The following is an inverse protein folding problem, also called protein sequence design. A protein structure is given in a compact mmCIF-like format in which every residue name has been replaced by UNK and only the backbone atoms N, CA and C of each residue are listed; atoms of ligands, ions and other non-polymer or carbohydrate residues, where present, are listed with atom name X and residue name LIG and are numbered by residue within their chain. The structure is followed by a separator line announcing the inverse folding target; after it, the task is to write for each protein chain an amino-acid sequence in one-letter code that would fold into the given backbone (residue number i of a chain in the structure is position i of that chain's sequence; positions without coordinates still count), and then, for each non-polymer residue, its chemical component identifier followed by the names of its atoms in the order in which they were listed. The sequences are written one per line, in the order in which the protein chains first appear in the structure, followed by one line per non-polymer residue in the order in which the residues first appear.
data_IF_536048752392
#
_entry.id   IF_536048752392
#
_cell.length_a   1.000
_cell.length_b   1.000
_cell.length_c   1.000
_cell.angle_alpha   90.00
_cell.angle_beta   90.00
_cell.angle_gamma   90.00
#
_symmetry.space_group_name_H-M   'P 1'
#
loop_
_entity.id
_entity.type
_entity.pdbx_description
1 polymer ?
#
# COMPACT_ATOMS: atom_id res chain seq x y z
N UNK A 1 33.78 -13.46 -0.36
CA UNK A 1 34.38 -12.34 -0.45
C UNK A 1 33.63 -11.36 0.26
N UNK A 2 34.45 -10.12 0.59
CA UNK A 2 34.11 -9.03 1.73
C UNK A 2 32.76 -8.58 1.10
N UNK A 3 32.06 -7.85 2.54
CA UNK A 3 30.54 -6.84 1.25
C UNK A 3 31.23 -5.55 0.58
N UNK A 4 31.25 -5.24 -0.49
CA UNK A 4 31.62 -3.80 -0.22
C UNK A 4 30.72 -2.74 0.03
N UNK A 5 31.05 -1.37 0.99
CA UNK A 5 30.60 -0.15 0.88
C UNK A 5 29.86 0.10 0.17
N UNK A 6 28.55 1.09 0.25
CA UNK A 6 27.52 1.58 -0.92
C UNK A 6 28.41 2.80 -1.67
N UNK A 7 29.19 3.34 -0.79
CA UNK A 7 29.71 4.65 -1.45
C UNK A 7 31.03 4.84 -0.04
N UNK A 8 32.52 5.29 -1.00
CA UNK A 8 33.29 5.26 -0.06
C UNK A 8 33.81 7.13 0.43
N UNK A 9 33.03 7.72 -0.10
CA UNK A 9 33.49 9.26 0.33
C UNK A 9 32.08 9.40 1.01
N UNK A 10 32.29 10.80 1.73
CA UNK A 10 31.36 11.48 2.05
C UNK A 10 30.12 12.68 1.64
N UNK A 11 31.40 12.85 0.35
CA UNK A 11 30.75 13.69 -0.53
C UNK A 11 29.95 12.82 -1.90
N UNK A 12 30.16 11.84 -2.18
CA UNK A 12 29.47 10.53 -2.94
C UNK A 12 28.41 10.61 -2.41
N UNK A 13 28.27 10.58 -1.14
CA UNK A 13 26.87 10.35 -0.35
C UNK A 13 26.52 11.98 -0.39
N UNK A 14 27.02 13.31 -0.38
CA UNK A 14 26.09 14.18 -0.38
C UNK A 14 25.60 14.32 -1.79
N UNK A 15 26.28 13.54 -3.09
CA UNK A 15 25.49 14.26 -4.02
C UNK A 15 24.55 12.90 -4.69
N UNK A 16 24.10 11.83 -3.76
CA UNK A 16 23.21 11.19 -3.94
C UNK A 16 21.83 11.64 -3.69
N UNK A 17 22.26 12.69 -1.71
CA UNK A 17 20.90 12.87 -1.07
C UNK A 17 20.74 14.52 -2.00
N UNK A 18 21.46 15.03 -2.52
CA UNK A 18 21.13 16.29 -3.08
C UNK A 18 20.06 15.64 -4.28
N UNK A 19 20.56 14.56 -4.84
CA UNK A 19 19.89 13.95 -6.58
C UNK A 19 18.40 13.84 -5.81
N UNK A 20 17.99 12.84 -5.08
CA UNK A 20 17.48 12.51 -4.24
C UNK A 20 16.11 13.37 -3.74
N UNK A 21 16.65 14.81 -3.10
CA UNK A 21 16.27 15.90 -2.35
C UNK A 21 15.59 15.97 -3.95
N UNK A 22 16.25 16.75 -5.17
CA UNK A 22 15.42 17.24 -6.31
C UNK A 22 14.42 16.43 -6.94
N UNK A 23 14.94 14.98 -7.25
CA UNK A 23 13.83 14.16 -7.14
C UNK A 23 12.67 14.01 -6.66
N UNK A 24 12.79 14.53 -5.36
CA UNK A 24 11.19 14.36 -4.14
C UNK A 24 10.83 15.49 -4.46
N UNK A 25 11.58 16.82 -5.16
CA UNK A 25 10.91 17.95 -5.04
C UNK A 25 10.04 18.33 -6.70
N UNK A 26 10.75 17.04 -7.15
CA UNK A 26 10.18 17.26 -8.90
C UNK A 26 8.18 16.70 -8.79
N UNK A 27 8.48 15.20 -7.75
CA UNK A 27 7.74 14.42 -7.08
C UNK A 27 6.50 15.87 -6.93
N UNK A 28 6.88 16.27 -5.49
CA UNK A 28 6.03 17.41 -4.93
C UNK A 28 5.51 17.71 -5.67
N UNK A 29 6.24 18.44 -6.73
CA UNK A 29 5.43 19.80 -7.52
C UNK A 29 4.93 19.34 -8.61
N UNK A 30 4.51 18.16 -9.00
CA UNK A 30 3.86 17.27 -9.60
C UNK A 30 2.34 16.93 -8.90
N UNK A 31 2.31 16.27 -7.99
CA UNK A 31 1.04 15.96 -6.80
C UNK A 31 0.57 17.55 -6.35
N UNK A 32 1.47 18.94 -6.55
CA UNK A 32 1.05 20.39 -6.42
C UNK A 32 0.36 20.71 -7.34
N UNK A 33 0.48 20.26 -8.86
CA UNK A 33 -0.17 20.50 -9.77
C UNK A 33 -1.77 20.43 -9.69
N UNK A 34 -1.52 18.52 -9.81
CA UNK A 34 -2.74 17.66 -9.74
C UNK A 34 -3.86 18.56 -8.32
N UNK A 35 -2.87 19.25 -6.76
CA UNK A 35 -4.00 19.71 -6.22
C UNK A 35 -4.26 21.23 -6.78
N UNK A 36 -3.53 21.56 -7.77
CA UNK A 36 -4.34 23.48 -8.37
C UNK A 36 -5.04 23.09 -8.81
N UNK A 37 -5.45 21.71 -9.51
CA UNK A 37 -6.23 21.38 -10.71
C UNK A 37 -7.99 21.18 -9.86
N UNK A 38 -7.75 20.40 -8.85
CA UNK A 38 -8.89 20.00 -7.31
C UNK A 38 -9.64 21.50 -7.12
N UNK A 39 -8.62 21.93 -6.91
CA UNK A 39 -9.44 23.50 -6.02
C UNK A 39 -9.72 24.93 -6.97
N UNK A 40 -9.58 24.66 -8.35
CA UNK A 40 -10.09 25.33 -9.41
C UNK A 40 -11.88 25.69 -9.18
N UNK A 41 -12.17 24.51 -8.94
CA UNK A 41 -13.56 24.01 -8.35
C UNK A 41 -14.00 24.24 -7.17
N UNK A 42 -15.12 25.24 -6.81
CA UNK A 42 -15.57 25.33 -5.44
C UNK A 42 -15.98 23.66 -4.94
N UNK A 43 -16.57 23.09 -5.94
CA UNK A 43 -17.13 22.23 -6.08
C UNK A 43 -16.62 20.97 -6.75
N UNK A 44 -15.96 19.69 -6.13
CA UNK A 44 -15.09 18.63 -6.96
C UNK A 44 -16.30 17.86 -6.97
N UNK A 45 -16.09 17.18 -8.17
CA UNK A 45 -17.55 15.59 -8.20
C UNK A 45 -15.90 14.57 -8.80
N UNK A 46 -16.18 13.48 -8.03
CA UNK A 46 -15.16 12.53 -8.72
C UNK A 46 -16.11 11.20 -8.00
N UNK A 47 -15.29 10.05 -8.87
CA UNK A 47 -16.10 8.69 -7.76
C UNK A 47 -14.80 8.23 -7.11
N UNK A 48 -15.22 7.42 -6.15
CA UNK A 48 -14.10 6.65 -5.29
C UNK A 48 -14.70 5.84 -4.65
N UNK A 49 -13.94 4.99 -4.04
CA UNK A 49 -14.18 3.96 -3.46
C UNK A 49 -14.20 3.99 -1.75
N UNK A 50 -15.10 3.16 -1.44
CA UNK A 50 -15.19 2.82 0.24
C UNK A 50 -13.91 2.21 0.88
N UNK A 51 -13.56 2.89 1.07
CA UNK A 51 -12.59 1.83 1.48
C UNK A 51 -12.75 1.60 3.11
N UNK A 52 -13.41 2.03 3.86
CA UNK A 52 -13.70 1.97 5.31
C UNK A 52 -14.93 2.16 6.18
N UNK A 53 -15.36 2.38 7.05
CA UNK A 53 -16.69 2.87 7.21
C UNK A 53 -16.66 2.71 8.83
N UNK A 54 -17.08 3.96 9.54
CA UNK A 54 -16.68 3.90 10.87
C UNK A 54 -18.48 4.24 11.53
N UNK A 55 -18.76 3.34 12.10
CA UNK A 55 -20.39 3.86 12.56
C UNK A 55 -20.13 4.66 14.16
N UNK A 56 -21.13 5.50 14.21
CA UNK A 56 -21.25 6.12 15.23
C UNK A 56 -22.89 6.74 15.98
N UNK A 57 -23.09 7.07 16.46
CA UNK A 57 -24.23 7.35 17.74
C UNK A 57 -25.47 7.99 15.83
N UNK A 58 -24.87 8.70 16.24
CA UNK A 58 -26.22 10.14 15.00
C UNK A 58 -25.40 9.66 13.47
N UNK A 59 -24.29 10.08 13.25
CA UNK A 59 -23.61 9.40 11.93
C UNK A 59 -22.90 8.69 11.76
N UNK A 60 -22.45 8.26 10.05
CA UNK A 60 -21.49 7.36 9.77
C UNK A 60 -20.88 7.94 9.36
N UNK A 61 -19.00 7.89 9.81
CA UNK A 61 -18.10 8.08 8.32
C UNK A 61 -17.30 7.52 7.65
N UNK A 62 -17.67 7.32 6.59
CA UNK A 62 -17.07 7.23 5.23
C UNK A 62 -15.69 7.35 5.24
N UNK A 63 -14.81 6.62 4.58
CA UNK A 63 -13.11 6.85 4.28
C UNK A 63 -13.52 6.69 2.85
N UNK A 64 -13.48 7.64 1.88
CA UNK A 64 -13.56 7.23 0.60
C UNK A 64 -12.13 8.21 -0.14
N UNK A 65 -11.68 7.27 -1.11
CA UNK A 65 -10.35 6.90 -2.00
C UNK A 65 -10.53 6.61 -3.71
N UNK A 66 -10.14 7.60 -4.20
CA UNK A 66 -9.18 7.20 -5.24
C UNK A 66 -7.78 7.17 -5.87
N UNK A 67 -7.25 7.11 -7.23
CA UNK A 67 -5.87 7.01 -7.26
C UNK A 67 -5.27 8.80 -6.60
N UNK A 68 -5.63 9.45 -6.12
CA UNK A 68 -5.21 10.77 -5.91
C UNK A 68 -5.88 11.43 -4.97
N UNK A 69 -6.79 11.33 -4.18
CA UNK A 69 -7.74 12.04 -3.27
C UNK A 69 -8.28 10.99 -2.40
N UNK A 70 -7.39 10.38 -0.54
CA UNK A 70 -8.50 10.30 0.37
C UNK A 70 -8.68 11.46 1.09
N UNK A 71 -10.21 11.14 1.42
CA UNK A 71 -11.10 11.87 2.19
C UNK A 71 -11.82 11.11 3.44
N UNK A 72 -12.39 11.68 3.76
CA UNK A 72 -13.16 11.55 5.28
C UNK A 72 -14.89 12.45 4.99
N UNK A 73 -16.02 11.65 5.06
CA UNK A 73 -17.37 12.45 5.25
C UNK A 73 -18.05 11.88 5.87
N UNK A 74 -19.11 12.39 6.21
CA UNK A 74 -20.20 11.41 7.18
C UNK A 74 -21.68 11.71 6.59
N UNK A 75 -22.11 10.29 6.48
CA UNK A 75 -23.35 10.47 5.99
C UNK A 75 -24.55 9.90 7.23
N UNK A 76 -25.92 10.25 6.89
CA UNK A 76 -26.99 9.55 8.04
C UNK A 76 -26.61 8.12 7.82
N UNK A 77 -27.32 7.47 8.98
CA UNK A 77 -27.41 5.91 8.89
C UNK A 77 -28.39 4.96 7.90
N UNK A 78 -29.05 5.69 7.28
CA UNK A 78 -29.98 5.32 6.12
C UNK A 78 -29.57 4.51 4.71
N UNK A 79 -28.22 5.29 4.68
CA UNK A 79 -27.85 4.37 3.11
C UNK A 79 -27.05 3.30 3.71
N UNK A 80 -27.66 2.43 2.75
CA UNK A 80 -26.56 1.26 3.04
C UNK A 80 -25.72 0.92 1.79
N UNK A 81 -24.51 1.32 2.08
CA UNK A 81 -23.21 1.79 1.83
C UNK A 81 -22.21 0.76 2.37
N UNK A 82 -21.40 0.18 1.07
CA UNK A 82 -20.79 -1.21 1.73
C UNK A 82 -19.33 -1.07 1.37
N UNK A 83 -18.15 -1.32 2.07
CA UNK A 83 -17.00 -1.25 1.90
C UNK A 83 -16.57 -2.27 -0.06
N UNK A 84 -15.62 -1.32 -0.21
CA UNK A 84 -15.46 -1.84 -1.76
C UNK A 84 -16.99 -1.30 -2.73
N UNK A 85 -17.83 -0.81 -2.22
CA UNK A 85 -18.66 0.23 -3.64
C UNK A 85 -17.81 0.98 -4.00
N UNK A 86 -17.96 1.77 -4.87
CA UNK A 86 -17.79 2.73 -5.72
C UNK A 86 -19.33 3.69 -6.10
N UNK A 87 -18.34 5.02 -5.10
CA UNK A 87 -19.68 6.30 -4.76
C UNK A 87 -19.38 7.17 -5.97
N UNK A 88 -20.07 8.04 -6.50
CA UNK A 88 -19.87 9.20 -6.93
C UNK A 88 -20.18 10.46 -5.42
N UNK A 89 -19.25 11.38 -5.54
CA UNK A 89 -19.37 12.29 -3.92
C UNK A 89 -19.10 13.69 -4.95
N UNK A 90 -19.62 14.54 -4.21
CA UNK A 90 -19.30 16.16 -4.44
C UNK A 90 -18.93 16.70 -2.73
N UNK A 91 -17.77 17.70 -3.04
CA UNK A 91 -17.57 17.97 -1.80
C UNK A 91 -16.92 19.41 -2.21
N UNK A 92 -16.80 20.07 -1.23
CA UNK A 92 -16.41 21.47 -1.25
C UNK A 92 -14.57 21.91 -1.12
N UNK A 93 -14.03 22.89 -1.68
CA UNK A 93 -12.68 22.17 -2.31
C UNK A 93 -11.69 23.76 -1.09
N UNK A 94 -12.65 24.95 -0.38
CA UNK A 94 -12.60 25.57 -0.27
C UNK A 94 -11.58 26.25 1.29
N UNK A 95 -11.44 24.62 2.03
CA UNK A 95 -10.09 24.72 2.95
C UNK A 95 -9.63 23.68 3.10
N UNK A 96 -9.45 23.22 1.89
CA UNK A 96 -8.58 22.28 1.34
C UNK A 96 -7.13 22.87 1.45
N UNK A 97 -5.94 22.32 1.94
CA UNK A 97 -4.62 23.02 2.24
C UNK A 97 -4.07 21.69 1.51
N UNK A 98 -3.37 22.26 0.84
CA UNK A 98 -1.90 20.98 -0.20
C UNK A 98 -1.57 19.76 1.19
N UNK A 99 -1.26 20.50 2.19
CA UNK A 99 -1.11 19.32 3.25
C UNK A 99 -1.74 18.68 3.37
N UNK A 100 -3.12 19.11 3.61
CA UNK A 100 -4.63 17.89 3.72
C UNK A 100 -4.54 17.03 2.82
N UNK A 101 -4.70 17.83 1.49
CA UNK A 101 -4.12 16.75 0.34
C UNK A 101 -3.62 15.67 0.47
N UNK A 102 -2.41 15.81 0.82
CA UNK A 102 -1.21 14.86 0.56
C UNK A 102 -1.19 13.69 2.10
N UNK A 103 -2.16 14.26 3.11
CA UNK A 103 -2.32 13.38 4.39
C UNK A 103 -3.24 12.81 4.54
N UNK A 104 -4.66 13.71 3.20
CA UNK A 104 -6.01 13.37 3.47
C UNK A 104 -6.50 14.04 4.41
N UNK A 105 -8.18 14.10 4.19
CA UNK A 105 -8.96 15.43 5.28
C UNK A 105 -10.43 14.71 5.06
N UNK A 106 -11.00 15.66 5.61
CA UNK A 106 -12.50 15.98 6.53
C UNK A 106 -13.49 16.53 5.67
N UNK A 107 -13.87 16.62 4.78
CA UNK A 107 -15.13 17.87 4.27
C UNK A 107 -16.26 16.80 4.14
N UNK A 108 -17.52 17.87 4.38
CA UNK A 108 -18.64 17.52 3.99
C UNK A 108 -18.98 17.33 2.86
N UNK A 109 -19.50 15.85 2.48
CA UNK A 109 -19.77 15.91 1.04
C UNK A 109 -21.35 15.78 0.85
N UNK A 110 -21.52 15.81 -0.15
CA UNK A 110 -23.45 15.82 -0.82
C UNK A 110 -23.21 14.85 -2.03
N UNK A 111 -25.09 14.68 -2.30
CA UNK A 111 -25.22 13.66 -3.09
C UNK A 111 -24.40 12.39 -3.52
N UNK A 112 -24.17 11.38 -2.37
CA UNK A 112 -23.13 10.52 -2.34
C UNK A 112 -24.34 9.34 -3.29
N UNK A 113 -23.82 8.65 -4.22
CA UNK A 113 -24.68 7.77 -5.44
C UNK A 113 -23.70 6.35 -5.33
N UNK A 114 -24.53 5.52 -5.32
CA UNK A 114 -23.49 4.36 -5.84
C UNK A 114 -23.51 4.07 -7.22
N UNK A 115 -22.31 4.11 -7.67
CA UNK A 115 -22.41 3.76 -9.31
C UNK A 115 -22.43 2.16 -9.58
N UNK A 116 -21.38 1.42 -8.70
CA UNK A 116 -20.64 0.15 -9.08
C UNK A 116 -20.65 -0.75 -7.69
N UNK A 117 -20.73 -1.72 -7.66
CA UNK A 117 -20.70 -2.52 -6.51
C UNK A 117 -19.42 -3.45 -7.24
N UNK A 118 -18.92 -3.23 -7.93
CA UNK A 118 -18.02 -4.39 -8.35
C UNK A 118 -16.62 -3.94 -8.67
N UNK A 119 -15.89 -3.98 -7.11
CA UNK A 119 -14.49 -3.49 -7.25
C UNK A 119 -13.91 -5.20 -7.95
N UNK A 120 -12.69 -5.18 -8.23
CA UNK A 120 -11.91 -6.32 -8.54
C UNK A 120 -11.65 -7.10 -7.70
N UNK A 121 -12.06 -6.85 -6.34
CA UNK A 121 -11.76 -7.13 -4.98
C UNK A 121 -12.81 -8.18 -4.91
N UNK A 122 -14.12 -7.72 -4.93
CA UNK A 122 -15.44 -8.31 -4.67
C UNK A 122 -15.50 -9.93 -4.55
N UNK A 123 -15.21 -10.07 -6.38
CA UNK A 123 -15.54 -11.66 -5.89
C UNK A 123 -14.37 -12.42 -5.22
N UNK A 124 -13.46 -12.10 -4.85
CA UNK A 124 -12.59 -13.04 -4.02
C UNK A 124 -12.91 -12.55 -1.86
N UNK A 125 -13.75 -11.35 -1.95
CA UNK A 125 -14.54 -11.29 -0.98
C UNK A 125 -15.35 -12.04 -0.28
N UNK A 126 -16.30 -12.19 -1.88
CA UNK A 126 -17.67 -13.20 -1.86
C UNK A 126 -17.49 -14.41 -1.79
N UNK A 127 -16.41 -14.75 -2.38
CA UNK A 127 -15.92 -15.92 -2.15
C UNK A 127 -15.37 -16.71 -0.66
N UNK A 128 -14.39 -15.45 0.14
CA UNK A 128 -14.35 -15.83 1.59
C UNK A 128 -15.47 -15.83 2.43
N UNK A 129 -16.25 -14.74 2.29
CA UNK A 129 -17.76 -14.97 2.80
C UNK A 129 -18.73 -16.37 2.63
N UNK A 130 -18.74 -17.10 1.51
CA UNK A 130 -19.17 -18.19 1.32
C UNK A 130 -18.15 -19.05 2.36
N UNK A 131 -16.94 -18.82 2.37
CA UNK A 131 -16.72 -20.38 3.41
C UNK A 131 -16.22 -20.42 4.76
N UNK A 132 -17.19 -19.16 5.36
CA UNK A 132 -16.84 -18.66 6.44
C UNK A 132 -18.32 -18.47 7.13
N UNK A 133 -18.86 -19.36 8.50
CA UNK A 133 -19.64 -19.24 8.91
C UNK A 133 -19.87 -18.00 9.78
N UNK A 134 -19.02 -17.52 10.50
CA UNK A 134 -18.96 -16.53 11.37
C UNK A 134 -18.19 -15.32 10.85
N UNK A 135 -18.98 -14.14 11.33
CA UNK A 135 -18.40 -12.79 10.65
C UNK A 135 -17.35 -12.50 10.66
N UNK A 136 -16.87 -12.50 11.96
CA UNK A 136 -15.57 -12.36 12.72
C UNK A 136 -14.46 -12.26 11.57
N UNK A 137 -14.16 -13.72 11.44
CA UNK A 137 -13.51 -15.02 10.70
C UNK A 137 -13.11 -14.04 9.66
N UNK A 138 -14.56 -13.83 8.88
CA UNK A 138 -14.35 -13.23 7.03
C UNK A 138 -13.72 -12.28 7.60
N UNK A 139 -14.16 -11.13 8.42
CA UNK A 139 -13.68 -10.04 8.27
C UNK A 139 -11.90 -9.56 8.18
N UNK A 140 -11.67 -11.23 9.49
CA UNK A 140 -10.29 -11.68 9.16
C UNK A 140 -9.99 -11.74 8.42
N UNK A 141 -10.27 -12.91 7.17
CA UNK A 141 -9.39 -13.42 6.27
C UNK A 141 -9.41 -12.40 5.29
N UNK A 142 -10.51 -11.54 5.05
CA UNK A 142 -11.07 -10.08 4.31
C UNK A 142 -9.66 -8.99 4.64
N UNK A 143 -9.07 -8.95 5.73
CA UNK A 143 -8.49 -8.24 6.67
C UNK A 143 -6.54 -8.62 5.69
N UNK A 144 -6.53 -9.91 5.97
CA UNK A 144 -5.23 -10.97 6.40
C UNK A 144 -4.56 -10.96 4.49
N UNK A 145 -5.63 -11.18 3.85
CA UNK A 145 -5.59 -11.44 2.73
C UNK A 145 -5.70 -10.43 1.16
N UNK A 146 -6.62 -9.52 1.24
CA UNK A 146 -7.27 -8.00 0.58
C UNK A 146 -6.92 -7.08 1.23
N UNK A 147 -6.46 -6.94 2.49
CA UNK A 147 -5.87 -5.76 3.00
C UNK A 147 -7.78 -4.87 3.34
N UNK A 148 -8.61 -5.66 3.32
CA UNK A 148 -10.00 -4.80 3.72
C UNK A 148 -9.99 -4.32 4.66
N UNK A 149 -10.40 -3.15 5.48
CA UNK A 149 -9.79 -2.60 7.00
C UNK A 149 -10.44 -3.44 7.98
N UNK A 150 -9.83 -4.03 9.12
CA UNK A 150 -11.20 -4.72 10.19
C UNK A 150 -12.23 -3.73 10.51
N UNK A 151 -13.52 -4.12 11.02
CA UNK A 151 -14.41 -3.07 11.82
C UNK A 151 -14.01 -2.70 12.77
N UNK A 152 -14.19 -1.60 13.49
CA UNK A 152 -14.15 -0.87 14.64
C UNK A 152 -13.98 -1.99 15.85
N UNK A 153 -14.69 -2.57 16.09
CA UNK A 153 -14.58 -3.29 17.11
C UNK A 153 -13.72 -4.22 17.71
N UNK A 154 -13.56 -5.41 16.16
CA UNK A 154 -12.72 -6.40 16.11
C UNK A 154 -11.59 -5.65 15.92
N UNK A 155 -11.02 -4.39 15.59
CA UNK A 155 -10.06 -3.65 15.52
C UNK A 155 -9.29 -3.52 17.41
N UNK A 156 -10.75 -2.83 18.15
CA UNK A 156 -10.07 -2.39 19.27
C UNK A 156 -9.87 -3.68 20.27
N UNK A 157 -10.55 -4.79 19.54
CA UNK A 157 -10.49 -5.93 20.60
C UNK A 157 -8.98 -6.58 20.21
N UNK A 158 -8.35 -6.50 19.06
CA UNK A 158 -7.14 -7.07 18.55
C UNK A 158 -6.09 -6.05 18.58
N UNK A 159 -6.50 -4.96 19.47
CA UNK A 159 -5.74 -4.09 20.00
C UNK A 159 -5.53 -4.20 21.55
N UNK A 160 -6.40 -4.48 21.89
CA UNK A 160 -6.33 -4.97 23.50
C UNK A 160 -5.67 -6.08 23.78
N UNK A 161 -5.29 -7.07 22.75
CA UNK A 161 -4.83 -8.54 22.90
C UNK A 161 -3.15 -8.24 22.24
N UNK A 162 -2.90 -7.10 22.03
CA UNK A 162 -1.47 -6.48 21.17
C UNK A 162 -1.47 -7.08 20.05
N UNK A 163 -2.12 -7.65 19.13
CA UNK A 163 -2.04 -8.59 17.83
C UNK A 163 -2.80 -7.89 16.84
N UNK A 164 -2.85 -6.35 16.85
CA UNK A 164 -3.32 -5.60 15.73
C UNK A 164 -2.26 -5.79 14.78
N UNK A 165 -0.96 -5.34 14.83
CA UNK A 165 -0.30 -5.48 13.83
C UNK A 165 0.32 -6.94 13.00
N UNK A 166 -0.52 -7.93 13.47
CA UNK A 166 -0.23 -9.25 12.87
C UNK A 166 -1.65 -9.28 11.80
N UNK A 167 -2.18 -8.60 11.94
CA UNK A 167 -3.83 -8.66 10.89
C UNK A 167 -3.35 -7.41 9.96
N UNK A 168 -2.71 -6.48 9.87
CA UNK A 168 -2.76 -5.77 9.08
C UNK A 168 -1.84 -5.89 8.42
N UNK A 169 -1.86 -6.33 6.80
CA UNK A 169 -1.18 -6.66 5.73
C UNK A 169 0.16 -5.70 6.12
N UNK A 170 1.40 -6.46 6.53
CA UNK A 170 2.83 -5.68 6.34
C UNK A 170 4.11 -6.08 5.81
N UNK A 171 5.26 -6.45 5.89
CA UNK A 171 6.29 -6.81 5.50
C UNK A 171 6.54 -8.04 6.11
N UNK A 172 5.92 -8.35 7.43
CA UNK A 172 6.39 -9.95 7.79
C UNK A 172 4.88 -10.34 6.65
N UNK A 173 4.12 -10.58 6.08
CA UNK A 173 3.19 -11.15 5.54
C UNK A 173 4.16 -11.41 3.85
N UNK A 174 4.62 -9.83 3.31
CA UNK A 174 5.94 -10.16 2.39
C UNK A 174 6.81 -11.28 2.90
N UNK A 175 7.39 -11.19 3.49
CA UNK A 175 8.60 -12.28 3.83
C UNK A 175 7.78 -13.76 4.07
N UNK A 176 6.72 -13.74 5.05
CA UNK A 176 6.37 -15.07 4.94
C UNK A 176 5.72 -15.75 3.37
N UNK A 177 4.97 -15.14 2.84
CA UNK A 177 4.56 -15.63 0.72
C UNK A 177 5.93 -15.59 0.72
N UNK A 178 7.04 -14.54 0.71
CA UNK A 178 8.13 -14.46 -0.07
C UNK A 178 8.74 -15.90 -0.04
N UNK A 179 9.14 -16.59 1.06
CA UNK A 179 9.18 -18.12 1.76
C UNK A 179 8.39 -19.11 1.12
N UNK A 180 7.49 -18.76 1.20
CA UNK A 180 6.53 -20.14 0.66
C UNK A 180 6.56 -20.41 -1.28
N UNK A 181 6.70 -19.13 -1.89
CA UNK A 181 6.65 -19.05 -3.06
C UNK A 181 8.79 -19.47 -3.59
N UNK A 182 9.94 -18.77 -2.61
CA UNK A 182 10.52 -19.12 -2.38
C UNK A 182 11.01 -21.04 -2.83
N UNK A 183 10.36 -21.39 -1.73
CA UNK A 183 10.32 -22.64 -1.41
C UNK A 183 9.51 -23.61 -2.95
N UNK A 184 8.52 -22.80 -3.02
CA UNK A 184 7.69 -23.78 -4.37
C UNK A 184 8.72 -23.71 -5.76
N UNK A 185 8.82 -22.68 -6.12
CA UNK A 185 9.64 -22.54 -7.03
C UNK A 185 11.34 -23.36 -7.24
N UNK A 186 11.88 -22.74 -6.02
CA UNK A 186 13.20 -23.75 -5.80
C UNK A 186 12.89 -25.52 -6.39
N UNK A 187 11.37 -25.86 -5.60
CA UNK A 187 11.25 -27.31 -6.36
C UNK A 187 11.08 -27.40 -7.81
N UNK A 188 10.14 -26.56 -8.48
CA UNK A 188 9.98 -26.94 -9.42
C UNK A 188 10.94 -26.75 -10.55
N UNK A 189 11.84 -24.95 -9.75
CA UNK A 189 12.89 -24.52 -11.06
C UNK A 189 14.35 -25.63 -10.96
N UNK A 190 14.48 -26.45 -10.48
CA UNK A 190 15.78 -26.84 -9.95
C UNK A 190 15.60 -27.74 -10.96
N UNK A 191 14.38 -28.72 -11.74
CA UNK A 191 14.93 -29.62 -12.71
C UNK A 191 15.02 -28.72 -14.23
N UNK A 192 13.93 -27.73 -14.30
CA UNK A 192 14.38 -26.79 -15.30
C UNK A 192 15.47 -26.05 -15.36
N UNK A 193 16.27 -25.51 -14.26
CA UNK A 193 17.23 -24.88 -13.65
C UNK A 193 18.79 -25.78 -14.14
N UNK A 194 18.81 -26.94 -14.38
CA UNK A 194 20.09 -28.02 -14.31
C UNK A 194 19.78 -28.44 -15.60
N UNK A 195 18.79 -28.58 -16.64
CA UNK A 195 18.13 -29.03 -17.90
C UNK A 195 18.83 -27.55 -18.90
N UNK A 196 18.40 -26.77 -18.72
CA UNK A 196 18.35 -25.54 -19.77
C UNK A 196 19.00 -24.22 -19.27
N UNK A 197 19.55 -23.64 -18.07
CA UNK A 197 20.23 -22.99 -17.92
C UNK A 197 21.37 -23.49 -16.54
N UNK A 198 22.70 -23.88 -16.80
CA UNK A 198 23.06 -24.25 -15.74
C UNK A 198 23.84 -23.27 -15.46
N UNK A 199 24.09 -22.71 -16.10
CA UNK A 199 25.27 -21.40 -16.32
C UNK A 199 24.57 -19.88 -15.09
N UNK A 200 23.17 -19.98 -14.78
CA UNK A 200 22.64 -18.55 -13.87
C UNK A 200 22.45 -19.27 -12.36
N UNK A 201 22.59 -17.82 -12.18
CA UNK A 201 22.43 -17.78 -10.32
C UNK A 201 21.23 -18.83 -10.20
N UNK A 202 20.50 -19.66 -9.68
CA UNK A 202 19.27 -20.12 -9.41
C UNK A 202 18.30 -19.08 -8.55
N UNK A 203 19.43 -19.01 -7.33
CA UNK A 203 18.94 -18.41 -6.43
C UNK A 203 18.11 -16.64 -6.90
N UNK A 204 18.61 -16.19 -7.53
CA UNK A 204 18.34 -15.07 -7.85
C UNK A 204 17.14 -15.21 -9.13
N UNK A 205 17.29 -15.80 -9.95
CA UNK A 205 16.57 -16.21 -10.41
C UNK A 205 14.80 -16.68 -10.14
N UNK A 206 15.41 -17.57 -8.82
CA UNK A 206 13.71 -17.97 -8.16
C UNK A 206 13.02 -16.54 -7.35
N UNK A 207 14.17 -15.54 -7.08
CA UNK A 207 13.73 -14.37 -6.22
C UNK A 207 13.22 -13.28 -6.87
N UNK A 208 13.47 -13.43 -8.61
CA UNK A 208 12.65 -12.76 -9.37
C UNK A 208 12.22 -12.64 -9.80
N UNK A 209 11.73 -14.31 -9.93
CA UNK A 209 10.33 -15.04 -10.39
C UNK A 209 8.95 -14.73 -8.99
N UNK A 210 9.52 -14.82 -8.09
CA UNK A 210 8.53 -14.61 -6.69
C UNK A 210 8.24 -13.09 -6.70
N UNK A 211 9.37 -11.98 -6.89
CA UNK A 211 9.39 -10.59 -7.01
C UNK A 211 7.91 -10.37 -7.87
N UNK A 212 8.30 -10.86 -9.42
CA UNK A 212 7.11 -10.88 -10.10
C UNK A 212 5.50 -11.26 -9.58
N UNK A 213 5.62 -12.41 -8.79
CA UNK A 213 4.15 -12.82 -8.53
C UNK A 213 4.04 -11.87 -7.02
N UNK A 214 4.77 -11.67 -6.51
CA UNK A 214 4.39 -10.64 -5.32
C UNK A 214 3.95 -9.15 -5.53
N UNK A 215 5.09 -8.57 -6.58
CA UNK A 215 4.19 -7.24 -6.93
C UNK A 215 2.75 -7.26 -7.65
N UNK A 216 2.31 -8.59 -8.47
CA UNK A 216 0.83 -8.76 -9.14
C UNK A 216 -0.01 -8.50 -8.12
N UNK A 217 0.81 -9.43 -6.86
CA UNK A 217 -0.15 -9.75 -5.54
C UNK A 217 -0.43 -7.75 -5.16
N UNK A 218 0.51 -6.98 -4.90
CA UNK A 218 0.49 -6.00 -4.22
C UNK A 218 -0.08 -4.83 -5.19
N UNK A 219 -0.18 -4.96 -6.59
CA UNK A 219 -1.51 -4.20 -7.31
C UNK A 219 -2.87 -4.56 -6.86
N UNK A 220 -2.97 -6.04 -6.79
CA UNK A 220 -4.13 -6.68 -6.81
C UNK A 220 -5.31 -6.40 -5.57
N UNK A 221 -4.48 -5.71 -4.26
CA UNK A 221 -4.49 -5.27 -3.18
C UNK A 221 -4.41 -3.71 -2.63
N UNK A 222 -4.49 -3.00 -4.31
CA UNK A 222 -4.55 -1.37 -4.29
C UNK A 222 -3.24 -1.26 -3.65
N UNK A 223 -1.94 -1.53 -3.63
CA UNK A 223 -0.80 -0.81 -3.46
C UNK A 223 -0.77 -0.07 -2.17
N UNK A 224 -1.30 -1.03 -0.63
CA UNK A 224 -1.20 -0.58 0.53
C UNK A 224 0.01 0.02 1.04
N UNK A 225 0.23 0.72 1.65
CA UNK A 225 1.41 1.81 1.86
C UNK A 225 2.45 0.97 2.67
N UNK A 226 1.65 0.06 3.49
CA UNK A 226 2.65 -0.76 5.14
C UNK A 226 3.26 -2.04 3.75
N UNK A 227 2.47 -2.57 2.82
CA UNK A 227 2.86 -3.76 2.11
C UNK A 227 3.89 -2.93 0.95
N UNK A 228 3.54 -1.92 0.02
CA UNK A 228 4.00 -1.41 -0.72
C UNK A 228 5.76 -0.82 -0.06
N UNK A 229 5.98 -0.18 0.96
CA UNK A 229 7.52 -0.09 1.69
C UNK A 229 8.01 -1.22 1.21
N UNK A 230 7.39 -2.13 1.97
CA UNK A 230 7.97 -3.64 2.22
C UNK A 230 8.45 -4.14 1.09
N UNK A 231 7.86 -4.38 -0.08
CA UNK A 231 8.21 -4.58 -1.65
C UNK A 231 9.47 -3.56 -1.92
N UNK A 232 9.42 -2.47 -1.83
CA UNK A 232 10.24 -1.38 -1.92
C UNK A 232 11.35 -2.17 -1.47
N UNK A 233 11.40 -1.88 0.02
CA UNK A 233 12.49 -2.51 0.85
C UNK A 233 13.02 -3.65 0.27
N UNK A 234 12.43 -4.75 0.00
CA UNK A 234 12.81 -5.94 -0.45
C UNK A 234 13.52 -5.88 -2.18
N UNK A 235 12.86 -4.85 -2.86
CA UNK A 235 13.66 -5.12 -4.44
C UNK A 235 14.64 -4.17 -4.00
N UNK A 236 14.84 -3.61 -3.41
CA UNK A 236 16.28 -2.60 -3.26
C UNK A 236 17.39 -3.96 -2.67
N UNK A 237 16.42 -4.61 -1.77
CA UNK A 237 17.57 -5.98 -1.10
C UNK A 237 18.18 -6.11 -1.86
N UNK A 238 17.57 -7.01 -3.19
CA UNK A 238 17.73 -8.00 -4.31
C UNK A 238 19.21 -6.69 -4.54
N UNK A 239 18.49 -5.68 -5.16
CA UNK A 239 19.67 -4.92 -5.87
C UNK A 239 21.06 -4.45 -5.13
N UNK A 240 21.08 -4.39 -3.71
CA UNK A 240 22.20 -4.65 -2.99
C UNK A 240 22.70 -5.99 -2.90
N UNK A 241 21.80 -7.12 -2.70
CA UNK A 241 22.68 -8.39 -2.83
C UNK A 241 23.12 -9.13 -3.55
N UNK A 242 22.16 -8.70 -5.16
CA UNK A 242 23.22 -8.68 -6.22
C UNK A 242 24.37 -7.97 -6.64
N UNK A 243 24.75 -6.32 -5.83
CA UNK A 243 25.85 -5.75 -5.88
C UNK A 243 26.93 -6.41 -5.43
N UNK A 244 26.83 -6.81 -4.03
CA UNK A 244 27.69 -7.70 -2.34
C UNK A 244 27.61 -6.66 -1.66
N UNK A 245 26.96 -5.46 -1.90
CA UNK A 245 26.60 -4.49 -0.40
C UNK A 245 26.02 -4.75 0.04
N UNK A 246 26.57 -4.55 1.67
CA UNK A 246 26.16 -4.86 3.18
C UNK A 246 24.47 -4.25 2.96
N UNK A 247 23.79 -5.07 3.02
CA UNK A 247 22.46 -4.96 3.03
C UNK A 247 21.92 -4.59 4.18
N UNK A 248 22.60 -5.28 5.65
CA UNK A 248 21.97 -4.49 7.25
C UNK A 248 23.04 -3.47 7.45
N UNK A 249 22.61 -2.41 7.09
CA UNK A 249 23.77 -1.17 7.80
C UNK A 249 22.88 -0.19 8.10
N UNK A 250 22.78 0.50 8.95
CA UNK A 250 22.08 2.08 9.01
C UNK A 250 22.08 3.09 7.75
N UNK A 251 23.30 2.77 7.24
CA UNK A 251 23.24 3.53 5.87
C UNK A 251 22.49 3.18 5.14
N UNK A 252 22.38 1.54 4.47
CA UNK A 252 21.41 0.88 3.56
C UNK A 252 20.31 1.10 3.89
N UNK A 253 19.72 1.25 5.07
CA UNK A 253 18.78 1.69 5.68
C UNK A 253 18.30 2.99 5.47
N UNK A 254 18.87 3.82 5.46
CA UNK A 254 18.34 5.65 5.69
C UNK A 254 18.39 5.64 4.49
N UNK A 255 19.36 4.98 3.25
CA UNK A 255 19.50 5.49 1.99
C UNK A 255 17.69 4.48 1.46
N UNK A 256 17.75 3.23 1.43
CA UNK A 256 16.45 2.89 1.21
C UNK A 256 14.88 3.64 2.00
N UNK A 257 14.72 4.21 3.06
CA UNK A 257 13.96 4.98 3.19
C UNK A 257 13.79 6.57 2.70
N UNK A 258 14.82 7.00 2.43
CA UNK A 258 15.07 8.10 1.55
C UNK A 258 14.38 7.62 0.46
N UNK A 259 15.03 6.85 -0.52
CA UNK A 259 14.62 6.87 -1.66
C UNK A 259 12.90 6.00 -1.41
N UNK A 260 12.04 5.55 -0.49
CA UNK A 260 10.82 5.29 -0.45
C UNK A 260 10.30 6.97 -0.80
N UNK A 261 10.70 7.63 0.25
CA UNK A 261 10.16 8.77 0.53
C UNK A 261 9.73 9.63 -0.70
N UNK A 262 11.04 9.75 -1.77
CA UNK A 262 11.41 10.39 -2.92
C UNK A 262 10.21 9.68 -4.05
N UNK A 263 10.11 8.27 -4.21
CA UNK A 263 9.32 7.78 -4.63
C UNK A 263 7.80 8.01 -4.72
N UNK A 264 7.59 8.16 -3.60
CA UNK A 264 6.10 8.00 -3.20
C UNK A 264 5.82 9.18 -1.31
N UNK A 265 5.53 10.34 -1.93
CA UNK A 265 5.65 11.62 -0.36
C UNK A 265 4.67 10.93 0.13
N UNK A 266 3.37 10.73 -0.50
CA UNK A 266 2.28 10.32 0.35
C UNK A 266 2.58 9.05 1.32
N UNK A 267 3.56 8.36 1.23
CA UNK A 267 3.90 7.33 1.89
C UNK A 267 4.20 7.71 3.48
N UNK A 268 4.63 8.95 3.72
CA UNK A 268 5.26 9.76 5.16
C UNK A 268 3.89 10.11 5.84
N UNK A 269 2.57 10.26 5.22
CA UNK A 269 1.28 10.56 5.50
C UNK A 269 0.52 8.89 6.28
N UNK A 270 0.80 8.20 5.33
CA UNK A 270 0.33 7.12 5.62
C UNK A 270 0.74 5.96 6.92
N UNK A 271 0.69 6.83 7.75
CA UNK A 271 1.64 5.96 8.97
C UNK A 271 0.28 5.35 9.87
#
# INVERSE_FOLDING_TARGET
MEPLNLVNTKKEWGLIYLLLFFLFLFHLFFHFLHYQEIIQEEVYQDTFIVKNIYPKETYTTLKLSNDSITYFTSINKDQNILKLDTVESFFLTSNISFYDYLKGFYTPSFAITIINKNHHQTPIANFIDTQHTNKEIVDIYKALFLAIPLPQDINIQNANFGVSHLFAISGFHLAVILTFLYFLFNLSYTKVHKNYFPYRNKRFDILVLSSIIIFSYLIYIDLVASFLRSFVMFFIGIIFLRSHIKVLSFNTLLLTFVIIITLFPKLLFSL
#
